data_IF_414669399647
#
_entry.id   IF_414669399647
#
_cell.length_a   1.000
_cell.length_b   1.000
_cell.length_c   1.000
_cell.angle_alpha   90.00
_cell.angle_beta   90.00
_cell.angle_gamma   90.00
#
_symmetry.space_group_name_H-M   'P 1'
#
loop_
_entity.id
_entity.type
_entity.pdbx_description
1 polymer ?
#
# COMPACT_ATOMS: atom_id res chain seq x y z
N UNK A 1 2.67 -12.57 -6.28
CA UNK A 1 1.25 -11.84 -5.99
C UNK A 1 0.75 -11.03 -6.89
N UNK A 2 -0.08 -10.95 -7.67
CA UNK A 2 -0.02 -9.52 -8.45
C UNK A 2 -1.24 -8.79 -7.69
N UNK A 3 -1.07 -7.33 -7.55
CA UNK A 3 -1.37 -6.29 -7.41
C UNK A 3 -2.16 -5.28 -7.59
N UNK A 4 -3.18 -5.17 -7.93
CA UNK A 4 -3.72 -3.93 -8.78
C UNK A 4 -3.15 -2.98 -8.67
N UNK A 5 -3.37 -2.12 -9.91
CA UNK A 5 -2.50 -0.76 -9.96
C UNK A 5 -3.79 0.68 -10.87
N UNK A 6 -3.62 1.75 -10.25
CA UNK A 6 -4.50 2.31 -11.21
C UNK A 6 -4.25 2.80 -12.85
N UNK A 7 -2.83 2.70 -12.81
CA UNK A 7 -2.14 2.93 -14.13
C UNK A 7 -2.55 1.65 -15.12
N UNK A 8 -3.95 1.90 -15.66
CA UNK A 8 -4.47 0.82 -16.41
C UNK A 8 -5.56 -0.36 -16.15
N UNK A 9 -5.69 -0.34 -14.86
CA UNK A 9 -6.82 -0.78 -14.43
C UNK A 9 -8.29 -0.71 -14.85
N UNK A 10 -9.10 -1.28 -15.83
CA UNK A 10 -10.24 -1.34 -16.45
C UNK A 10 -11.43 -2.06 -15.40
N UNK A 11 -12.39 -1.31 -15.02
CA UNK A 11 -13.17 -1.52 -14.22
C UNK A 11 -14.60 -1.49 -15.17
N UNK A 12 -15.83 -2.50 -15.06
CA UNK A 12 -16.99 -2.23 -15.58
C UNK A 12 -17.81 -1.77 -14.28
N UNK A 13 -18.73 -0.89 -15.07
CA UNK A 13 -19.33 0.07 -14.31
C UNK A 13 -20.28 -0.50 -13.13
N UNK A 14 -20.63 -1.83 -13.17
CA UNK A 14 -21.41 -2.62 -12.57
C UNK A 14 -20.72 -2.91 -11.78
N UNK A 15 -19.37 -2.70 -11.21
CA UNK A 15 -18.65 -3.79 -10.50
C UNK A 15 -18.68 -2.32 -9.27
N UNK A 16 -18.04 -0.78 -10.00
CA UNK A 16 -17.66 -0.10 -9.70
C UNK A 16 -19.21 0.48 -8.12
N UNK A 17 -20.23 -0.03 -8.84
CA UNK A 17 -21.94 0.55 -8.50
C UNK A 17 -22.06 -0.51 -7.04
N UNK A 18 -20.92 -1.30 -7.39
CA UNK A 18 -21.21 -2.55 -5.88
C UNK A 18 -20.14 -2.19 -4.78
N UNK A 19 -19.14 -1.55 -5.60
CA UNK A 19 -17.95 -1.62 -4.21
C UNK A 19 -17.89 0.04 -3.98
N UNK A 20 -18.07 1.01 -4.72
CA UNK A 20 -18.34 2.09 -4.61
C UNK A 20 -16.65 2.90 -5.06
N UNK A 21 -16.50 4.10 -4.88
CA UNK A 21 -15.39 4.73 -5.80
C UNK A 21 -14.61 4.61 -4.49
N UNK A 22 -12.78 4.81 -5.29
CA UNK A 22 -11.64 4.59 -4.22
C UNK A 22 -11.79 5.52 -3.46
N UNK A 23 -11.52 4.54 -1.80
CA UNK A 23 -11.57 5.73 -0.91
C UNK A 23 -10.38 6.90 -0.54
N UNK A 24 -10.98 7.97 -0.58
CA UNK A 24 -10.12 9.48 -0.69
C UNK A 24 -8.98 9.32 0.94
N UNK A 25 -9.20 8.83 1.77
CA UNK A 25 -8.62 8.76 3.04
C UNK A 25 -7.21 8.04 3.06
N UNK A 26 -7.14 6.95 1.96
CA UNK A 26 -5.35 7.07 1.84
C UNK A 26 -4.71 7.71 1.19
N UNK A 27 -5.20 8.91 0.42
CA UNK A 27 -4.15 9.65 -0.43
C UNK A 27 -3.51 8.95 -0.91
N UNK A 28 -2.53 8.01 -0.80
CA UNK A 28 -1.53 7.09 -1.43
C UNK A 28 -1.16 6.24 -0.83
N UNK A 29 -0.51 4.96 -1.88
CA UNK A 29 -0.45 3.87 -1.07
C UNK A 29 -1.38 3.32 -0.92
N UNK A 30 -1.43 2.00 -0.99
CA UNK A 30 -2.95 0.36 -0.52
C UNK A 30 -4.14 0.64 -1.04
N UNK A 31 -4.23 2.44 -1.38
CA UNK A 31 -5.35 2.62 -1.93
C UNK A 31 -5.71 1.57 -3.09
N UNK A 32 -5.49 1.02 -4.42
CA UNK A 32 -5.02 0.63 -5.33
C UNK A 32 -5.31 -1.05 -5.24
N UNK A 33 -4.19 -1.55 -4.10
CA UNK A 33 -4.41 -3.32 -3.54
C UNK A 33 -5.95 -3.12 -2.50
N UNK A 34 -6.57 -2.36 -1.86
CA UNK A 34 -8.01 -2.30 -1.59
C UNK A 34 -8.62 -2.59 -2.55
N UNK A 35 -8.61 -1.25 -3.29
CA UNK A 35 -9.60 -1.77 -4.39
C UNK A 35 -9.83 -2.71 -5.31
N UNK A 36 -8.45 -3.24 -5.72
CA UNK A 36 -8.40 -4.70 -6.41
C UNK A 36 -9.14 -5.74 -5.38
N UNK A 37 -8.40 -5.77 -4.10
CA UNK A 37 -9.75 -6.85 -2.70
C UNK A 37 -11.21 -6.41 -2.97
N UNK A 38 -11.24 -5.28 -2.91
CA UNK A 38 -12.99 -5.22 -3.25
C UNK A 38 -13.59 -5.36 -4.75
N UNK A 39 -12.82 -5.15 -5.52
CA UNK A 39 -13.52 -5.90 -6.88
C UNK A 39 -13.42 -7.52 -7.13
N UNK A 40 -12.08 -8.26 -6.43
CA UNK A 40 -12.55 -9.40 -5.91
C UNK A 40 -13.45 -10.10 -5.44
N UNK A 41 -13.87 -9.28 -4.48
CA UNK A 41 -15.06 -9.74 -3.56
C UNK A 41 -16.40 -9.72 -4.69
N UNK A 42 -16.77 -9.08 -5.55
CA UNK A 42 -17.71 -8.83 -6.72
C UNK A 42 -17.37 -9.46 -8.25
N UNK A 43 -15.81 -9.87 -8.63
CA UNK A 43 -15.84 -10.20 -9.74
C UNK A 43 -14.43 -11.15 -9.41
N UNK A 44 -14.23 -11.69 -10.58
CA UNK A 44 -12.80 -12.29 -11.05
C UNK A 44 -11.75 -11.10 -11.63
N UNK A 45 -11.50 -10.45 -11.26
CA UNK A 45 -9.73 -9.61 -11.89
C UNK A 45 -8.99 -10.87 -12.44
N UNK A 46 -8.97 -9.85 -13.84
CA UNK A 46 -8.02 -10.83 -14.99
C UNK A 46 -6.49 -9.77 -14.86
N UNK A 47 -5.28 -10.30 -14.71
CA UNK A 47 -3.99 -9.57 -15.19
C UNK A 47 -3.47 -10.08 -16.48
N UNK A 48 -3.31 -8.74 -17.39
CA UNK A 48 -2.97 -8.52 -18.66
C UNK A 48 -1.28 -8.23 -19.04
N UNK A 49 -0.46 -9.65 -18.92
CA UNK A 49 0.94 -9.06 -18.79
C UNK A 49 1.58 -8.35 -19.81
N UNK A 50 0.92 -7.89 -20.88
CA UNK A 50 1.28 -6.72 -22.26
C UNK A 50 1.62 -5.46 -21.43
N UNK A 51 2.47 -5.25 -21.51
CA UNK A 51 3.42 -3.96 -20.87
C UNK A 51 3.01 -2.67 -22.15
N UNK A 52 1.93 -2.10 -22.37
CA UNK A 52 1.56 -0.90 -23.11
C UNK A 52 1.66 0.01 -22.61
N UNK A 53 1.75 0.37 -21.29
CA UNK A 53 1.75 1.93 -20.33
C UNK A 53 3.49 1.98 -20.02
N UNK A 54 4.11 3.61 -20.46
CA UNK A 54 5.31 3.59 -20.09
C UNK A 54 5.22 4.84 -18.89
N UNK A 55 5.88 4.67 -17.83
CA UNK A 55 6.10 5.77 -17.25
C UNK A 55 6.80 6.57 -17.56
N UNK A 56 6.59 8.10 -17.65
CA UNK A 56 6.83 9.00 -18.12
C UNK A 56 8.10 9.55 -17.28
N UNK A 57 7.87 9.56 -16.01
CA UNK A 57 8.75 10.53 -15.33
C UNK A 57 10.26 9.30 -14.71
N UNK A 58 11.13 9.50 -15.42
CA UNK A 58 12.39 8.90 -14.49
C UNK A 58 12.88 9.10 -13.37
N UNK A 59 12.67 7.61 -12.46
CA UNK A 59 13.10 7.61 -10.95
C UNK A 59 14.06 7.09 -10.71
N UNK A 60 14.75 7.68 -9.83
CA UNK A 60 16.41 6.97 -9.79
C UNK A 60 16.04 5.81 -8.84
N UNK A 61 16.74 4.18 -9.66
CA UNK A 61 16.41 3.54 -8.79
C UNK A 61 18.02 2.91 -8.84
N UNK A 62 17.74 2.33 -7.50
CA UNK A 62 18.65 1.66 -6.54
C UNK A 62 18.49 -0.07 -7.19
N UNK A 63 19.63 -0.37 -7.98
CA UNK A 63 19.56 -1.78 -8.00
C UNK A 63 20.34 -2.38 -7.08
N UNK A 64 19.68 -3.55 -6.27
CA UNK A 64 20.11 -4.20 -4.61
C UNK A 64 19.93 -5.83 -5.23
N UNK A 65 21.18 -6.67 -5.72
CA UNK A 65 20.87 -7.64 -6.68
C UNK A 65 19.48 -7.87 -7.53
N UNK A 66 19.77 -7.55 -8.49
CA UNK A 66 18.98 -7.55 -9.24
C UNK A 66 17.13 -7.81 -9.43
N UNK A 67 16.83 -7.21 -7.99
CA UNK A 67 15.56 -6.49 -7.71
C UNK A 67 14.96 -5.59 -7.53
N UNK A 68 14.58 -4.58 -8.50
CA UNK A 68 14.08 -3.29 -8.87
C UNK A 68 13.52 -2.90 -7.55
N UNK A 69 13.88 -2.27 -6.28
CA UNK A 69 13.05 -2.82 -5.04
C UNK A 69 13.28 -1.17 -4.08
N UNK A 70 14.48 0.01 -4.74
CA UNK A 70 14.37 1.06 -3.15
C UNK A 70 14.52 2.51 -4.06
N UNK A 71 13.52 2.67 -4.08
CA UNK A 71 13.57 4.17 -5.21
C UNK A 71 13.54 5.28 -3.11
N UNK A 72 14.36 5.98 -3.32
CA UNK A 72 13.91 7.45 -2.24
C UNK A 72 12.61 7.55 -2.56
N UNK A 73 12.50 7.63 -1.11
CA UNK A 73 10.95 7.72 -0.75
C UNK A 73 10.65 8.79 0.15
N UNK A 74 9.73 9.85 0.25
CA UNK A 74 9.90 10.99 0.91
C UNK A 74 9.00 10.30 2.25
N UNK A 75 9.32 11.30 3.26
CA UNK A 75 8.62 11.20 4.69
C UNK A 75 7.21 11.26 4.54
N UNK A 76 6.82 11.74 3.49
CA UNK A 76 5.45 11.67 3.72
C UNK A 76 4.90 10.44 3.16
N UNK A 77 5.17 9.61 2.07
CA UNK A 77 5.11 8.01 1.30
C UNK A 77 5.49 7.20 2.70
N UNK A 78 6.76 7.58 3.60
CA UNK A 78 6.94 6.61 4.52
C UNK A 78 5.57 6.63 5.36
N UNK A 79 4.93 7.50 5.89
CA UNK A 79 3.94 7.62 6.36
C UNK A 79 2.97 7.02 6.29
N UNK A 80 1.94 7.70 4.97
CA UNK A 80 1.18 6.86 4.20
C UNK A 80 1.24 5.24 4.12
N UNK A 81 2.73 4.75 4.10
CA UNK A 81 2.95 3.32 3.73
C UNK A 81 2.51 2.29 4.96
N UNK A 82 3.05 3.01 6.36
CA UNK A 82 2.69 2.61 7.65
C UNK A 82 1.21 3.05 8.06
N UNK A 83 0.47 4.05 8.28
CA UNK A 83 -1.07 4.50 8.46
C UNK A 83 -1.92 3.84 8.05
N UNK A 84 -1.88 3.75 6.44
CA UNK A 84 -2.73 3.11 5.77
C UNK A 84 -3.26 1.38 6.07
N UNK A 85 -2.32 0.72 6.55
CA UNK A 85 -2.50 -0.69 7.15
C UNK A 85 -3.49 -0.67 8.49
N UNK A 86 -3.75 0.59 8.87
CA UNK A 86 -5.12 0.52 9.75
C UNK A 86 -6.26 0.80 9.18
N UNK A 87 -6.24 1.38 7.79
CA UNK A 87 -7.55 1.45 6.68
C UNK A 87 -7.59 0.07 6.49
N UNK A 88 -6.46 -0.65 5.70
CA UNK A 88 -6.99 -2.21 5.14
C UNK A 88 -7.27 -3.57 6.12
N UNK A 89 -7.06 -3.20 7.37
CA UNK A 89 -7.14 -3.76 8.30
C UNK A 89 -8.78 -3.80 8.80
N UNK A 90 -8.96 -2.45 8.64
CA UNK A 90 -10.76 -2.53 9.02
C UNK A 90 -11.58 -3.19 7.63
N UNK A 91 -10.94 -2.96 6.26
CA UNK A 91 -11.36 -3.43 4.85
C UNK A 91 -11.59 -5.37 5.33
N UNK A 92 -10.41 -5.62 6.05
CA UNK A 92 -10.40 -7.11 5.96
C UNK A 92 -11.52 -7.89 7.29
N UNK A 93 -11.70 -6.36 8.11
CA UNK A 93 -12.74 -7.12 8.90
C UNK A 93 -14.14 -6.93 8.72
N UNK A 94 -14.19 -6.05 8.10
CA UNK A 94 -15.64 -5.62 7.55
C UNK A 94 -16.08 -6.87 6.67
N UNK A 95 -15.17 -7.65 5.53
CA UNK A 95 -15.54 -8.54 4.95
C UNK A 95 -15.23 -9.69 5.12
N UNK A 96 -14.78 -10.04 7.09
CA UNK A 96 -14.48 -11.24 7.75
C UNK A 96 -13.35 -11.79 7.56
N UNK A 97 -11.87 -11.30 6.20
CA UNK A 97 -11.16 -11.82 6.04
C UNK A 97 -9.76 -11.15 7.23
N UNK A 98 -9.92 -10.57 7.90
CA UNK A 98 -9.01 -10.16 8.98
C UNK A 98 -8.68 -10.89 9.90
N UNK A 99 -7.06 -11.75 10.08
CA UNK A 99 -6.52 -13.07 10.24
C UNK A 99 -5.48 -11.87 11.12
N UNK A 100 -5.47 -11.72 12.62
CA UNK A 100 -4.79 -11.12 13.64
C UNK A 100 -3.48 -11.13 13.40
N UNK A 101 -3.20 -12.16 13.56
CA UNK A 101 -1.53 -12.56 13.92
C UNK A 101 -0.92 -12.10 12.54
N UNK A 102 -1.49 -12.63 11.16
CA UNK A 102 -0.78 -13.20 10.24
C UNK A 102 -0.67 -11.24 9.40
N UNK A 103 -1.92 -10.33 9.84
CA UNK A 103 -1.70 -9.02 9.51
C UNK A 103 -0.50 -8.47 10.59
N UNK A 104 -0.46 -8.53 11.84
CA UNK A 104 0.21 -8.10 12.35
C UNK A 104 2.12 -8.59 11.71
N UNK A 105 2.51 -9.64 11.45
CA UNK A 105 3.34 -9.78 10.83
C UNK A 105 3.33 -9.46 9.53
N UNK A 106 2.62 -9.68 8.99
CA UNK A 106 2.94 -8.77 7.73
C UNK A 106 3.32 -7.14 7.85
N UNK A 107 2.11 -6.74 8.78
CA UNK A 107 2.78 -4.95 9.34
C UNK A 107 4.02 -4.79 9.62
N UNK A 108 4.34 -5.43 10.75
CA UNK A 108 5.86 -5.80 10.98
C UNK A 108 6.93 -5.73 9.88
N UNK A 109 6.56 -6.92 8.84
CA UNK A 109 7.69 -7.15 7.84
C UNK A 109 7.44 -5.86 6.58
N UNK A 110 6.71 -5.06 6.53
CA UNK A 110 6.35 -4.02 5.47
C UNK A 110 7.36 -2.65 6.18
N UNK A 111 7.76 -2.47 7.98
CA UNK A 111 8.08 -1.49 8.78
C UNK A 111 9.26 -1.76 8.49
N UNK A 112 9.83 -3.17 8.52
CA UNK A 112 11.10 -3.52 7.95
C UNK A 112 12.06 -3.44 6.98
N UNK A 113 10.76 -3.71 6.04
CA UNK A 113 11.40 -3.15 4.63
C UNK A 113 11.22 -2.08 4.60
N UNK A 114 10.65 -0.66 4.85
CA UNK A 114 10.63 0.57 4.68
C UNK A 114 11.66 1.28 5.32
N UNK A 115 12.49 0.59 6.78
CA UNK A 115 13.02 0.80 7.49
C UNK A 115 14.53 0.38 6.41
N UNK A 116 15.01 -0.68 5.87
CA UNK A 116 15.88 -1.12 5.44
C UNK A 116 16.03 -0.14 3.85
N UNK A 117 15.03 0.25 3.68
CA UNK A 117 15.08 0.97 2.38
C UNK A 117 15.87 2.32 3.04
N UNK A 118 15.25 2.94 4.41
CA UNK A 118 15.51 4.30 5.05
C UNK A 118 17.26 4.21 4.86
N UNK A 119 17.87 3.31 6.00
CA UNK A 119 18.93 2.77 5.73
C UNK A 119 20.00 2.86 4.58
N UNK A 120 19.41 2.14 3.57
CA UNK A 120 20.11 1.57 2.48
C UNK A 120 20.31 3.06 1.81
N UNK A 121 19.14 3.91 1.39
CA UNK A 121 19.05 4.77 0.22
C UNK A 121 19.21 5.92 0.74
N UNK A 122 18.26 6.43 1.94
CA UNK A 122 18.00 8.13 2.49
C UNK A 122 18.87 8.03 3.34
N UNK A 123 19.69 7.84 3.51
CA UNK A 123 20.77 8.26 5.02
C UNK A 123 20.82 9.32 5.78
N UNK A 124 20.87 10.20 4.36
CA UNK A 124 20.83 11.75 5.11
C UNK A 124 19.33 12.00 5.74
N UNK A 125 17.81 11.39 5.84
CA UNK A 125 16.05 11.34 5.84
C UNK A 125 16.81 10.63 7.46
N UNK A 126 17.63 9.64 7.55
CA UNK A 126 17.09 8.61 8.93
C UNK A 126 16.04 9.15 10.02
N UNK A 127 16.51 10.29 10.67
CA UNK A 127 16.58 10.51 12.15
C UNK A 127 14.42 10.82 11.89
N UNK A 128 14.04 11.84 10.32
CA UNK A 128 12.70 12.12 10.53
C UNK A 128 12.02 11.32 9.59
N UNK A 129 12.61 10.10 8.54
CA UNK A 129 12.06 9.10 8.25
C UNK A 129 11.77 8.04 9.19
N UNK A 130 12.44 8.23 10.57
CA UNK A 130 12.32 7.03 11.23
C UNK A 130 11.06 7.38 12.33
N UNK A 131 11.04 8.76 12.63
CA UNK A 131 10.25 9.68 13.18
C UNK A 131 8.52 9.01 12.56
N UNK A 132 8.35 9.27 11.04
CA UNK A 132 7.72 9.32 10.08
C UNK A 132 6.66 8.24 9.97
N UNK A 133 7.51 7.52 10.12
CA UNK A 133 7.51 5.39 10.01
C UNK A 133 6.72 4.90 11.39
N UNK A 134 7.01 5.13 12.49
CA UNK A 134 6.90 5.19 13.71
C UNK A 134 5.31 5.87 13.92
N UNK A 135 6.00 6.87 13.43
CA UNK A 135 3.88 7.83 13.42
C UNK A 135 3.12 7.55 12.42
N UNK A 136 3.40 6.98 11.43
CA UNK A 136 2.33 5.68 11.16
C UNK A 136 1.88 4.88 11.40
N UNK A 137 3.01 3.92 12.01
CA UNK A 137 2.61 2.35 12.83
C UNK A 137 1.34 3.16 13.52
N UNK A 138 2.02 4.57 14.41
CA UNK A 138 0.63 4.76 15.93
C UNK A 138 -0.43 5.09 15.15
N UNK A 139 -0.17 5.97 13.98
CA UNK A 139 -1.84 6.19 13.99
C UNK A 139 -2.46 5.03 13.09
N UNK A 140 -1.83 3.98 12.67
CA UNK A 140 -2.27 2.80 11.91
C UNK A 140 -3.08 2.06 12.85
N UNK A 141 -2.69 1.78 14.30
CA UNK A 141 -3.08 1.61 15.51
C UNK A 141 -4.42 2.22 15.82
N UNK A 142 -4.60 3.35 16.06
CA UNK A 142 -6.02 4.29 16.05
C UNK A 142 -6.94 3.59 15.41
N UNK A 143 -6.43 3.96 14.04
CA UNK A 143 -7.37 3.73 13.09
C UNK A 143 -8.46 2.15 12.70
N UNK A 144 -7.18 1.32 13.65
CA UNK A 144 -7.60 -0.09 13.32
C UNK A 144 -8.82 -0.14 14.67
N UNK A 145 -8.50 0.77 15.60
CA UNK A 145 -9.15 0.58 16.88
C UNK A 145 -10.53 1.87 16.83
N UNK A 146 -10.75 2.68 15.68
CA UNK A 146 -11.53 3.33 15.84
C UNK A 146 -13.08 2.46 15.17
N UNK A 147 -14.29 2.98 16.33
CA UNK A 147 -15.15 2.38 15.99
C UNK A 147 -16.41 2.56 15.21
N UNK A 148 -15.77 3.86 13.76
CA UNK A 148 -16.44 4.23 12.87
C UNK A 148 -15.87 3.34 11.69
#
# INVERSE_FOLDING_TARGET
MDTLCFEGGLFRRSVVSRIGLPDPRFFIYWDDTVYGYLASKVTSPIVIPDMILRRTREIGNWDIAGVRQLNSTSDMNRYHIMRNRGYMARYFMVHGDFRPLLFAVGTVATFVKELIRLVAVDRSSIPTGIRRLVQGWRDSRRILHDGS
#
